data_IF_323967024031
#
_entry.id   IF_323967024031
#
_cell.length_a   1.000
_cell.length_b   1.000
_cell.length_c   1.000
_cell.angle_alpha   90.00
_cell.angle_beta   90.00
_cell.angle_gamma   90.00
#
_symmetry.space_group_name_H-M   'P 1'
#
loop_
_entity.id
_entity.type
_entity.pdbx_description
1 polymer ?
#
# COMPACT_ATOMS: atom_id res chain seq x y z
N UNK A 1 -24.92 -8.10 -11.58
CA UNK A 1 -24.08 -7.87 -11.34
C UNK A 1 -23.67 -9.48 -12.02
N UNK A 2 -23.21 -9.17 -13.74
CA UNK A 2 -22.66 -11.02 -14.22
C UNK A 2 -21.39 -11.69 -13.40
N UNK A 3 -20.99 -12.57 -13.37
CA UNK A 3 -19.77 -13.82 -12.86
C UNK A 3 -18.62 -13.17 -13.29
N UNK A 4 -17.39 -13.19 -13.10
CA UNK A 4 -16.44 -13.34 -13.24
C UNK A 4 -15.98 -14.26 -14.47
N UNK A 5 -15.86 -13.99 -16.29
CA UNK A 5 -15.03 -14.95 -16.44
C UNK A 5 -13.43 -14.71 -16.32
N UNK A 6 -13.05 -16.23 -16.04
CA UNK A 6 -11.78 -16.06 -16.17
C UNK A 6 -11.10 -17.25 -16.63
N UNK A 7 -9.62 -15.92 -17.60
CA UNK A 7 -8.79 -16.41 -18.29
C UNK A 7 -8.07 -17.74 -17.82
N UNK A 8 -8.39 -18.69 -18.45
CA UNK A 8 -7.99 -20.27 -18.46
C UNK A 8 -6.37 -20.44 -18.94
N UNK A 9 -5.75 -19.30 -19.57
CA UNK A 9 -4.47 -19.86 -20.50
C UNK A 9 -3.31 -19.26 -19.14
N UNK A 10 -2.15 -18.92 -19.60
CA UNK A 10 -1.28 -18.64 -19.01
C UNK A 10 -1.35 -17.14 -18.43
N UNK A 11 -0.57 -17.12 -16.83
CA UNK A 11 -0.70 -15.88 -16.08
C UNK A 11 0.48 -15.27 -16.40
N UNK A 12 0.95 -13.69 -16.34
CA UNK A 12 1.84 -13.29 -15.77
C UNK A 12 2.46 -13.40 -14.26
N UNK A 13 3.36 -12.76 -13.54
CA UNK A 13 3.86 -12.63 -11.79
C UNK A 13 2.97 -11.63 -11.46
N UNK A 14 2.08 -10.78 -11.81
CA UNK A 14 0.81 -9.49 -11.54
C UNK A 14 -0.43 -10.99 -11.34
N UNK A 15 -0.53 -12.04 -12.01
CA UNK A 15 -1.98 -12.74 -12.10
C UNK A 15 -2.20 -12.56 -13.04
N UNK A 16 -2.19 -11.67 -14.33
CA UNK A 16 -2.74 -11.25 -15.27
C UNK A 16 -2.88 -12.66 -16.58
N UNK A 17 -3.74 -12.69 -17.00
CA UNK A 17 -4.20 -13.92 -18.71
C UNK A 17 -3.41 -12.78 -19.27
N UNK A 18 -2.48 -14.02 -19.95
CA UNK A 18 -1.67 -13.47 -21.15
C UNK A 18 -1.74 -14.68 -22.33
N UNK A 19 -1.95 -13.64 -23.29
CA UNK A 19 -2.65 -14.26 -25.08
C UNK A 19 -0.49 -15.07 -25.57
N UNK A 20 -0.47 -15.77 -25.89
CA UNK A 20 0.69 -16.38 -26.73
C UNK A 20 0.60 -15.27 -27.90
N UNK A 21 -0.34 -14.61 -28.76
CA UNK A 21 -0.29 -13.58 -29.87
C UNK A 21 -0.92 -12.31 -29.57
N UNK A 22 -0.28 -11.27 -29.65
CA UNK A 22 -1.33 -10.00 -29.53
C UNK A 22 -2.68 -9.79 -30.09
N UNK A 23 -3.22 -9.76 -29.76
CA UNK A 23 -5.11 -9.51 -29.89
C UNK A 23 -5.54 -8.49 -29.63
N UNK A 24 -5.97 -7.24 -30.68
CA UNK A 24 -6.21 -5.97 -30.60
C UNK A 24 -5.04 -4.83 -30.01
N UNK A 25 -4.19 -5.57 -30.56
CA UNK A 25 -2.74 -4.70 -29.91
C UNK A 25 -1.96 -5.13 -28.60
N UNK A 26 -2.62 -6.03 -28.13
CA UNK A 26 -2.16 -6.73 -26.96
C UNK A 26 -1.88 -7.87 -26.48
N UNK A 27 -1.00 -8.63 -25.75
CA UNK A 27 -0.82 -9.21 -24.95
C UNK A 27 -1.75 -9.82 -23.77
N UNK A 28 -2.13 -9.22 -23.19
CA UNK A 28 -2.88 -9.06 -22.07
C UNK A 28 -4.26 -9.24 -22.23
N UNK A 29 -4.96 -10.71 -22.20
CA UNK A 29 -6.31 -10.94 -22.36
C UNK A 29 -7.30 -9.86 -21.99
N UNK A 30 -7.44 -9.49 -20.97
CA UNK A 30 -7.96 -8.12 -20.23
C UNK A 30 -8.25 -6.85 -21.36
N UNK A 31 -7.36 -6.76 -21.58
CA UNK A 31 -6.83 -5.43 -22.65
C UNK A 31 -7.74 -5.79 -23.92
N UNK A 32 -7.44 -7.42 -24.70
CA UNK A 32 -7.80 -7.42 -25.55
C UNK A 32 -9.29 -7.44 -25.76
N UNK A 33 -9.72 -7.79 -24.44
CA UNK A 33 -11.81 -7.97 -23.94
C UNK A 33 -12.18 -6.74 -23.96
N UNK A 34 -11.35 -5.56 -23.53
CA UNK A 34 -11.95 -4.31 -23.47
C UNK A 34 -11.67 -3.51 -24.37
N UNK A 35 -10.57 -4.00 -25.44
CA UNK A 35 -10.30 -3.33 -26.73
C UNK A 35 -11.54 -3.86 -27.49
N UNK A 36 -12.35 -4.81 -27.51
CA UNK A 36 -13.37 -5.65 -27.98
C UNK A 36 -14.38 -4.95 -27.57
N UNK A 37 -14.79 -4.57 -26.42
CA UNK A 37 -15.84 -4.71 -26.22
C UNK A 37 -15.94 -2.61 -26.62
N UNK A 38 -15.07 -1.95 -27.02
CA UNK A 38 -14.86 -0.44 -27.29
C UNK A 38 -14.55 -0.44 -28.47
N UNK A 39 -14.59 -1.69 -29.61
CA UNK A 39 -14.17 -0.82 -30.38
C UNK A 39 -12.85 -0.42 -30.98
N UNK A 40 -12.16 -0.12 -30.12
CA UNK A 40 -10.89 0.31 -30.66
C UNK A 40 -10.10 -0.35 -29.64
N UNK A 41 -8.73 -0.15 -30.03
CA UNK A 41 -7.56 -0.51 -28.97
C UNK A 41 -7.51 0.24 -27.33
N UNK A 42 -7.19 -0.39 -26.60
CA UNK A 42 -6.76 -0.07 -25.00
C UNK A 42 -5.33 1.07 -24.98
N UNK A 43 -5.79 2.70 -25.27
CA UNK A 43 -4.55 3.59 -25.38
C UNK A 43 -4.44 3.57 -23.80
N UNK A 44 -4.95 3.55 -22.66
CA UNK A 44 -4.87 3.75 -21.18
C UNK A 44 -4.21 2.92 -20.17
N UNK A 45 -5.12 2.32 -19.72
CA UNK A 45 -5.32 0.96 -18.69
C UNK A 45 -6.48 0.16 -18.70
N UNK A 46 -7.01 -1.04 -18.61
CA UNK A 46 -7.95 -1.42 -18.36
C UNK A 46 -7.86 -2.07 -16.73
N UNK A 47 -8.69 -1.45 -16.28
CA UNK A 47 -8.85 -1.50 -15.15
C UNK A 47 -9.93 -2.48 -14.32
N UNK A 48 -9.73 -2.98 -13.13
CA UNK A 48 -10.95 -4.32 -13.12
C UNK A 48 -11.69 -3.70 -11.71
N UNK A 49 -13.03 -3.47 -12.22
CA UNK A 49 -13.87 -3.55 -11.16
C UNK A 49 -14.12 -4.78 -9.91
N UNK A 50 -13.73 -5.83 -10.33
CA UNK A 50 -14.11 -7.07 -9.57
C UNK A 50 -12.90 -7.40 -8.98
N UNK A 51 -11.80 -6.85 -9.37
CA UNK A 51 -10.48 -6.93 -8.58
C UNK A 51 -9.63 -8.54 -8.51
N UNK A 52 -10.40 -8.92 -9.45
CA UNK A 52 -9.75 -10.25 -9.85
C UNK A 52 -8.71 -10.11 -11.47
N UNK A 53 -7.68 -10.41 -11.35
CA UNK A 53 -6.57 -10.46 -12.31
C UNK A 53 -6.72 -11.06 -13.69
N UNK A 54 -7.50 -12.42 -13.46
CA UNK A 54 -7.43 -13.00 -14.43
C UNK A 54 -8.80 -12.97 -15.19
N UNK A 55 -9.89 -11.85 -14.70
CA UNK A 55 -11.25 -11.64 -14.98
C UNK A 55 -11.14 -11.11 -16.68
N UNK A 56 -11.84 -11.34 -17.45
CA UNK A 56 -12.00 -11.29 -18.80
C UNK A 56 -13.13 -10.69 -19.00
N UNK A 57 -14.22 -10.90 -18.22
CA UNK A 57 -15.69 -9.94 -18.75
C UNK A 57 -15.39 -8.74 -18.97
N UNK A 58 -16.40 -8.46 -19.94
CA UNK A 58 -15.79 -6.56 -20.53
C UNK A 58 -16.96 -6.19 -19.82
N UNK A 59 -17.88 -5.92 -18.92
CA UNK A 59 -18.81 -5.21 -17.82
C UNK A 59 -17.74 -5.65 -16.54
N UNK A 60 -16.84 -6.28 -16.20
CA UNK A 60 -15.80 -5.99 -15.10
C UNK A 60 -14.83 -4.83 -15.40
N UNK A 61 -13.97 -4.71 -16.84
CA UNK A 61 -13.42 -4.09 -17.28
C UNK A 61 -13.68 -2.36 -17.80
N UNK A 62 -12.99 -1.40 -17.34
CA UNK A 62 -12.91 0.18 -17.65
C UNK A 62 -11.60 0.32 -18.46
N UNK A 63 -11.86 1.30 -19.43
CA UNK A 63 -10.89 2.10 -20.03
C UNK A 63 -10.61 3.23 -18.72
N UNK A 64 -9.23 3.44 -18.63
CA UNK A 64 -8.50 4.54 -17.72
C UNK A 64 -7.19 5.13 -17.94
N UNK A 65 -7.15 6.21 -17.25
CA UNK A 65 -5.63 6.49 -17.10
C UNK A 65 -4.68 5.42 -15.75
N UNK A 66 -3.36 5.83 -15.68
CA UNK A 66 -2.70 5.30 -15.12
C UNK A 66 -2.99 5.73 -13.55
N UNK A 67 -3.55 7.17 -13.69
CA UNK A 67 -3.56 8.33 -12.32
C UNK A 67 -4.92 7.63 -11.75
N UNK A 68 -6.33 7.24 -12.62
CA UNK A 68 -7.43 6.14 -11.95
C UNK A 68 -6.87 4.93 -11.69
N UNK A 69 -6.20 4.44 -12.09
CA UNK A 69 -5.42 2.84 -11.70
C UNK A 69 -5.05 3.82 -10.17
N UNK A 70 -3.99 4.43 -9.94
CA UNK A 70 -3.62 4.55 -8.92
C UNK A 70 -4.52 4.90 -7.63
N UNK A 71 -5.74 5.77 -8.38
CA UNK A 71 -6.78 6.16 -7.44
C UNK A 71 -6.94 4.88 -6.61
N UNK A 72 -8.24 4.04 -7.71
CA UNK A 72 -8.74 2.93 -7.50
C UNK A 72 -7.84 2.26 -6.62
N UNK A 73 -6.19 1.90 -6.61
CA UNK A 73 -5.72 1.00 -5.84
C UNK A 73 -5.11 1.66 -4.67
N UNK A 74 -5.46 3.00 -4.18
CA UNK A 74 -5.17 3.78 -3.10
C UNK A 74 -6.81 3.35 -2.22
N UNK A 75 -8.32 3.75 -2.94
CA UNK A 75 -9.28 3.32 -2.59
C UNK A 75 -9.40 2.19 -1.79
N UNK A 76 -8.80 1.34 -2.98
CA UNK A 76 -9.03 -0.02 -2.31
C UNK A 76 -8.17 -1.20 -1.23
N UNK A 77 -7.04 -0.26 -1.19
CA UNK A 77 -5.86 0.16 0.42
C UNK A 77 -4.65 -1.23 -0.34
N UNK A 78 -4.83 -0.91 -1.51
CA UNK A 78 -3.66 -2.08 -2.19
C UNK A 78 -2.25 -1.31 -2.88
N UNK A 79 -2.11 -0.10 -2.26
CA UNK A 79 -0.82 0.46 -2.30
C UNK A 79 0.12 0.01 -1.46
N UNK A 80 1.55 -0.01 -1.47
CA UNK A 80 2.18 -0.30 -0.57
C UNK A 80 2.46 0.80 0.73
N UNK A 81 2.34 2.21 0.56
CA UNK A 81 2.15 3.14 1.53
C UNK A 81 0.45 3.22 2.20
N UNK A 82 -0.51 1.94 1.56
CA UNK A 82 -1.85 2.12 2.23
C UNK A 82 -1.84 1.39 3.48
N UNK A 83 -0.58 0.65 4.00
CA UNK A 83 -0.29 0.18 5.12
C UNK A 83 0.02 1.40 6.17
N UNK A 84 0.07 2.40 6.39
CA UNK A 84 -0.18 3.27 7.08
C UNK A 84 -1.77 3.35 7.61
N UNK A 85 -2.01 2.47 8.78
CA UNK A 85 -3.43 2.85 8.71
C UNK A 85 -3.44 4.21 9.23
N UNK A 86 -4.10 5.29 8.89
CA UNK A 86 -4.09 6.67 8.86
C UNK A 86 -4.18 6.91 9.96
N UNK A 87 -5.39 6.34 10.91
CA UNK A 87 -5.52 5.96 11.76
C UNK A 87 -4.64 5.15 13.47
N UNK A 88 -3.53 4.85 13.06
CA UNK A 88 -2.72 3.97 13.79
C UNK A 88 -1.77 3.58 13.72
N UNK A 89 -0.34 4.12 13.88
CA UNK A 89 0.69 3.96 14.16
C UNK A 89 1.44 2.33 14.20
N UNK A 90 2.66 2.14 13.65
CA UNK A 90 3.47 0.44 13.71
C UNK A 90 3.35 -0.07 14.53
N UNK A 91 2.50 0.72 15.95
CA UNK A 91 3.00 0.19 17.42
C UNK A 91 1.41 -0.14 17.88
N UNK A 92 0.60 0.59 17.39
CA UNK A 92 -1.24 0.13 17.24
C UNK A 92 -1.70 1.48 17.99
N UNK A 93 -0.57 2.57 18.33
CA UNK A 93 -1.13 4.06 18.79
C UNK A 93 -1.74 4.88 18.19
N UNK A 94 -3.27 4.84 18.35
CA UNK A 94 -3.71 6.01 17.71
C UNK A 94 -3.25 7.55 17.72
N UNK A 95 -3.26 7.67 16.38
CA UNK A 95 -2.68 8.58 15.37
C UNK A 95 -4.03 9.78 15.08
N UNK A 96 -4.18 10.18 16.22
CA UNK A 96 -5.36 11.66 16.49
C UNK A 96 -4.34 12.78 16.39
N UNK A 97 -5.48 13.72 16.43
CA UNK A 97 -4.59 15.18 16.47
C UNK A 97 -4.36 15.18 18.44
N UNK A 98 -3.10 15.41 18.28
CA UNK A 98 -2.62 15.64 19.54
C UNK A 98 -1.36 14.23 19.61
N UNK A 99 -1.58 13.29 19.30
CA UNK A 99 -0.65 12.44 19.31
C UNK A 99 0.14 11.92 17.81
N UNK A 100 -0.20 13.03 17.02
CA UNK A 100 0.79 13.15 15.96
C UNK A 100 1.72 14.50 15.64
N UNK A 101 3.03 14.37 15.13
CA UNK A 101 4.11 15.36 15.09
C UNK A 101 4.39 14.89 13.55
N UNK A 102 4.18 16.00 12.71
CA UNK A 102 4.70 16.27 10.90
C UNK A 102 5.33 16.86 11.23
N UNK A 103 6.68 16.04 10.82
CA UNK A 103 8.53 16.66 11.02
C UNK A 103 8.55 16.86 9.06
N UNK A 104 9.48 17.35 8.87
CA UNK A 104 10.14 17.56 7.64
C UNK A 104 11.49 17.11 7.94
N UNK A 105 11.62 16.12 6.96
CA UNK A 105 13.09 15.33 6.72
C UNK A 105 13.77 16.36 5.24
N UNK A 106 15.45 15.80 5.87
CA UNK A 106 16.33 16.47 4.33
C UNK A 106 16.04 16.26 3.15
N UNK A 107 15.35 15.22 3.30
CA UNK A 107 14.87 14.95 1.82
C UNK A 107 13.96 15.61 1.44
N UNK A 108 13.01 16.31 1.54
CA UNK A 108 12.02 17.43 1.60
C UNK A 108 10.44 16.81 2.13
N UNK A 109 10.75 15.27 1.99
CA UNK A 109 9.68 14.73 2.54
C UNK A 109 8.93 14.64 4.15
N UNK A 110 7.84 15.02 4.50
CA UNK A 110 7.29 14.90 5.66
C UNK A 110 6.86 13.37 6.05
N UNK A 111 7.53 13.23 7.64
CA UNK A 111 7.21 11.80 8.20
C UNK A 111 6.59 12.53 9.12
N UNK A 112 5.05 11.68 9.49
CA UNK A 112 4.19 11.69 10.58
C UNK A 112 4.92 10.71 11.71
N UNK A 113 5.37 11.75 12.94
CA UNK A 113 5.95 10.82 14.31
C UNK A 113 4.34 10.44 15.68
N UNK A 114 4.36 9.25 15.46
CA UNK A 114 3.77 9.12 16.83
C UNK A 114 3.87 9.78 18.40
N UNK A 115 3.67 10.52 18.58
CA UNK A 115 4.03 11.15 19.99
C UNK A 115 4.15 10.31 21.42
N UNK A 116 3.30 9.23 21.39
CA UNK A 116 3.03 8.18 22.45
C UNK A 116 4.25 7.56 22.02
N UNK A 117 4.78 6.63 20.75
CA UNK A 117 6.61 6.02 20.40
C UNK A 117 7.39 6.80 21.18
N UNK A 118 6.99 8.21 21.15
CA UNK A 118 8.01 8.97 21.55
C UNK A 118 8.43 9.39 22.93
N UNK A 119 6.99 8.85 23.55
CA UNK A 119 7.31 9.29 25.74
C UNK A 119 7.86 7.70 25.76
N UNK A 120 7.37 6.81 25.42
CA UNK A 120 7.35 5.22 25.63
C UNK A 120 9.24 5.13 25.31
N UNK A 121 9.80 5.94 23.82
CA UNK A 121 11.15 5.38 23.50
C UNK A 121 11.87 6.15 24.66
N UNK A 122 11.74 7.38 24.92
CA UNK A 122 12.05 8.44 25.79
C UNK A 122 12.20 7.74 27.04
N UNK A 123 11.24 7.11 27.65
CA UNK A 123 11.37 6.43 28.97
C UNK A 123 12.58 5.24 29.04
N UNK A 124 11.99 4.53 28.05
CA UNK A 124 13.37 2.83 28.08
C UNK A 124 14.50 3.75 27.45
N UNK A 125 14.35 5.05 27.05
CA UNK A 125 16.14 5.59 27.32
C UNK A 125 17.09 5.72 28.71
N UNK A 126 15.97 6.60 29.26
CA UNK A 126 16.10 6.73 30.67
C UNK A 126 16.39 5.87 31.65
N UNK A 127 15.73 4.64 31.40
CA UNK A 127 16.08 3.82 32.13
C UNK A 127 17.14 2.94 31.98
N UNK A 128 17.34 2.98 30.19
CA UNK A 128 18.68 1.89 30.13
C UNK A 128 19.91 2.58 30.86
N UNK A 129 20.22 4.14 30.57
CA UNK A 129 20.64 5.19 31.04
C UNK A 129 21.09 4.59 32.24
N UNK A 130 20.28 5.24 32.80
CA UNK A 130 19.91 4.85 34.77
C UNK A 130 20.83 3.14 35.35
N UNK A 131 20.45 2.31 34.10
CA UNK A 131 20.76 0.57 34.86
C UNK A 131 22.49 0.82 34.17
N UNK A 132 23.11 1.57 32.99
CA UNK A 132 24.30 1.63 32.66
C UNK A 132 25.03 2.49 33.54
N UNK A 133 24.74 3.34 34.02
CA UNK A 133 25.05 4.40 34.92
C UNK A 133 25.13 3.25 36.73
N UNK A 134 24.56 2.32 37.15
CA UNK A 134 24.42 1.53 38.22
C UNK A 134 25.30 0.14 38.12
N UNK A 135 25.29 -0.25 36.81
CA UNK A 135 26.31 -0.90 36.56
C UNK A 135 27.98 -0.53 36.50
N UNK A 136 28.13 0.81 35.90
CA UNK A 136 29.65 1.48 36.00
C UNK A 136 29.61 1.67 37.41
N UNK A 137 28.99 1.42 38.08
CA UNK A 137 28.86 1.94 39.90
C UNK A 137 28.88 3.62 39.81
N UNK A 138 28.52 4.00 39.07
CA UNK A 138 28.45 5.73 39.09
C UNK A 138 27.31 6.26 39.52
N UNK A 139 26.24 5.57 40.44
CA UNK A 139 25.43 5.93 40.98
C UNK A 139 25.24 4.94 42.44
N UNK A 140 25.31 5.27 43.65
CA UNK A 140 25.13 4.49 44.77
C UNK A 140 24.21 4.76 45.23
N UNK A 141 22.94 3.69 45.35
CA UNK A 141 22.21 3.74 46.19
C UNK A 141 22.70 3.71 47.57
N UNK A 142 22.29 4.81 48.45
CA UNK A 142 22.22 5.02 49.92
C UNK A 142 21.46 3.75 50.56
N UNK A 143 22.63 3.68 51.13
CA UNK A 143 22.16 1.70 52.16
C UNK A 143 21.57 2.44 53.26
N UNK A 144 20.49 2.00 53.43
CA UNK A 144 19.93 2.43 54.91
C UNK A 144 20.76 2.29 55.72
#
# INVERSE_FOLDING_TARGET
>A
MTACDEFTGTRNAGGYGVLTKAVNGSRLAHRAALAEKLGRPVVGMARHTCDNPPCIEPSHLLDGTQAENVADAVARGRTRGGRYNQAECINGHALVDGNVRIKLRHDGYTERLCLECRRINSTKQSERRKAARHERGLIRTRKA
#
